data_IF_577537387865
#
_entry.id   IF_577537387865
#
_cell.length_a   1.000
_cell.length_b   1.000
_cell.length_c   1.000
_cell.angle_alpha   90.00
_cell.angle_beta   90.00
_cell.angle_gamma   90.00
#
_symmetry.space_group_name_H-M   'P 1'
#
loop_
_entity.id
_entity.type
_entity.pdbx_description
1 polymer ?
#
# COMPACT_ATOMS: atom_id res chain seq x y z
N UNK A 1 56.18 32.73 24.93
CA UNK A 1 55.42 32.14 25.53
C UNK A 1 54.21 32.34 25.35
N UNK A 2 53.98 31.08 24.20
CA UNK A 2 53.20 31.04 23.23
C UNK A 2 51.81 30.29 24.02
N UNK A 3 50.47 31.03 24.11
CA UNK A 3 49.03 30.06 24.79
C UNK A 3 48.50 29.17 23.77
N UNK A 4 47.83 28.21 24.79
CA UNK A 4 47.46 27.28 23.92
C UNK A 4 46.78 27.47 23.19
N UNK A 5 45.71 26.82 21.95
CA UNK A 5 44.96 27.29 21.27
C UNK A 5 43.37 26.35 22.23
N UNK A 6 42.57 26.39 21.78
CA UNK A 6 41.21 25.98 22.69
C UNK A 6 40.50 25.17 21.38
N UNK A 7 40.06 23.96 22.00
CA UNK A 7 39.48 22.77 21.02
C UNK A 7 38.07 23.67 20.19
N UNK A 8 37.98 23.58 19.47
CA UNK A 8 36.45 24.08 19.04
C UNK A 8 35.62 23.19 18.62
N UNK A 9 34.66 23.32 19.14
CA UNK A 9 33.44 22.22 19.58
C UNK A 9 32.78 22.02 17.85
N UNK A 10 33.28 20.37 17.99
CA UNK A 10 32.64 19.59 17.02
C UNK A 10 30.94 20.13 16.59
N UNK A 11 30.37 20.84 15.86
CA UNK A 11 29.35 20.87 15.13
C UNK A 11 28.93 19.04 15.00
N UNK A 12 27.53 19.09 16.18
CA UNK A 12 26.68 17.90 16.22
C UNK A 12 25.98 18.12 14.79
N UNK A 13 26.53 17.36 14.34
CA UNK A 13 25.41 17.15 12.80
C UNK A 13 23.82 16.83 13.01
N UNK A 14 22.96 17.63 12.62
CA UNK A 14 21.56 17.64 12.92
C UNK A 14 21.38 16.03 12.19
N UNK A 15 20.86 15.53 13.33
CA UNK A 15 20.08 14.19 12.96
C UNK A 15 18.96 14.93 12.00
N UNK A 16 19.04 14.03 10.88
CA UNK A 16 18.12 14.52 9.45
C UNK A 16 16.54 14.26 10.34
N UNK A 17 15.46 14.64 11.02
CA UNK A 17 14.66 14.30 11.35
C UNK A 17 13.44 13.58 9.73
N UNK A 18 13.60 12.06 10.77
CA UNK A 18 12.93 11.59 9.48
C UNK A 18 11.43 12.02 9.22
N UNK A 19 10.83 12.30 8.17
CA UNK A 19 9.40 12.69 8.11
C UNK A 19 8.24 11.87 9.09
N UNK A 20 7.14 12.56 10.04
CA UNK A 20 6.76 11.98 10.68
C UNK A 20 5.75 11.10 9.79
N UNK A 21 5.20 9.89 9.86
CA UNK A 21 4.39 8.81 9.11
C UNK A 21 3.56 9.10 8.93
N UNK A 22 2.14 9.31 8.19
CA UNK A 22 1.05 9.67 8.35
C UNK A 22 0.47 9.09 9.24
N UNK A 23 0.91 7.26 9.16
CA UNK A 23 0.24 6.04 9.90
C UNK A 23 1.25 4.82 10.37
N UNK A 24 1.29 4.79 11.64
CA UNK A 24 2.57 3.77 11.76
C UNK A 24 1.44 2.58 13.01
N UNK A 25 1.81 1.24 12.70
CA UNK A 25 1.30 0.17 13.64
C UNK A 25 2.73 -0.50 15.01
N UNK A 26 2.17 -0.51 15.38
CA UNK A 26 3.56 -0.60 16.53
C UNK A 26 2.76 -2.30 17.27
N UNK A 27 3.53 -3.55 16.90
CA UNK A 27 3.11 -4.38 17.64
C UNK A 27 1.36 -4.77 17.19
N UNK A 28 0.79 -3.97 16.24
CA UNK A 28 -0.87 -4.73 16.01
C UNK A 28 -1.42 -6.16 16.26
N UNK A 29 -2.52 -5.77 17.18
CA UNK A 29 -2.50 -7.58 17.59
C UNK A 29 -3.76 -7.68 17.82
N UNK A 30 -4.38 -8.48 17.08
CA UNK A 30 -6.15 -9.07 16.95
C UNK A 30 -6.23 -10.52 16.88
N UNK A 31 -6.50 -10.62 18.07
CA UNK A 31 -7.22 -12.07 18.40
C UNK A 31 -8.83 -12.10 18.35
N UNK A 32 -9.49 -13.14 18.20
CA UNK A 32 -11.20 -13.13 18.47
C UNK A 32 -10.91 -15.00 18.96
N UNK A 33 -11.62 -14.82 20.26
CA UNK A 33 -12.74 -15.60 20.71
C UNK A 33 -13.26 -16.62 19.75
N UNK A 34 -13.40 -18.17 19.44
CA UNK A 34 -13.75 -19.04 18.61
C UNK A 34 -14.38 -19.80 19.37
N UNK A 35 -15.96 -20.20 19.00
CA UNK A 35 -16.67 -21.40 19.87
C UNK A 35 -17.63 -20.50 21.30
N UNK A 36 -18.03 -21.89 21.93
CA UNK A 36 -19.01 -20.76 22.81
C UNK A 36 -18.37 -20.12 24.23
N UNK A 37 -19.20 -19.94 25.05
CA UNK A 37 -18.98 -19.07 26.35
C UNK A 37 -17.37 -19.47 26.96
N UNK A 38 -17.45 -21.15 26.97
CA UNK A 38 -16.49 -21.65 27.47
C UNK A 38 -15.24 -22.33 27.13
N UNK A 39 -15.26 -21.59 25.77
CA UNK A 39 -13.93 -21.99 24.74
C UNK A 39 -12.90 -21.49 24.77
N UNK A 40 -11.52 -22.23 24.84
CA UNK A 40 -10.41 -21.34 24.92
C UNK A 40 -9.48 -21.27 23.84
N UNK A 41 -10.47 -21.61 22.79
CA UNK A 41 -10.17 -21.64 21.77
C UNK A 41 -9.75 -19.91 21.14
N UNK A 42 -8.54 -19.47 20.51
CA UNK A 42 -8.44 -17.90 19.87
C UNK A 42 -8.17 -18.05 18.42
N UNK A 43 -8.57 -17.45 17.68
CA UNK A 43 -7.94 -16.98 16.39
C UNK A 43 -7.16 -16.20 16.40
N UNK A 44 -5.90 -15.86 16.11
CA UNK A 44 -4.96 -14.79 16.35
C UNK A 44 -5.15 -14.54 14.51
N UNK A 45 -5.66 -13.53 14.26
CA UNK A 45 -5.86 -12.95 13.22
C UNK A 45 -4.92 -11.93 12.40
N UNK A 46 -4.53 -11.34 13.39
CA UNK A 46 -2.91 -10.20 13.31
C UNK A 46 -2.39 -10.16 14.41
N UNK A 47 -1.26 -10.72 14.43
CA UNK A 47 0.12 -10.63 15.31
C UNK A 47 1.17 -10.11 14.88
N UNK A 48 1.29 -9.30 15.84
CA UNK A 48 2.32 -8.08 15.70
C UNK A 48 2.61 -7.35 14.65
N UNK A 49 2.06 -6.86 14.32
CA UNK A 49 2.26 -5.98 12.51
C UNK A 49 2.49 -4.88 13.03
N UNK A 50 3.93 -4.25 11.95
CA UNK A 50 4.48 -3.52 12.29
C UNK A 50 3.77 -2.64 10.55
N UNK A 51 2.82 -1.69 10.29
CA UNK A 51 2.36 -1.08 9.62
C UNK A 51 3.07 0.25 9.11
N UNK A 52 4.13 0.80 8.30
CA UNK A 52 4.09 2.33 7.87
C UNK A 52 3.32 2.78 6.48
N UNK A 53 2.61 3.32 6.92
CA UNK A 53 2.59 4.47 5.37
C UNK A 53 2.81 6.02 5.72
N UNK A 54 3.30 6.56 4.83
CA UNK A 54 3.67 7.50 4.25
C UNK A 54 2.78 8.53 3.72
N UNK A 55 2.78 9.68 3.61
CA UNK A 55 2.04 10.68 2.90
C UNK A 55 2.44 10.41 1.08
N UNK A 56 1.39 10.78 0.31
CA UNK A 56 1.44 10.65 -1.13
C UNK A 56 1.93 8.96 -0.85
N UNK A 57 1.92 7.67 -0.33
CA UNK A 57 2.36 6.60 -0.58
C UNK A 57 1.12 5.56 -0.73
N UNK A 58 1.05 4.62 -1.90
CA UNK A 58 0.45 3.76 -1.99
C UNK A 58 0.80 2.35 -1.59
N UNK A 59 0.41 1.97 -0.34
CA UNK A 59 0.93 0.55 0.32
C UNK A 59 0.12 -0.29 -0.02
N UNK A 60 0.70 -1.31 -0.87
CA UNK A 60 -0.16 -2.40 -1.12
C UNK A 60 -0.08 -3.97 0.02
N UNK A 61 -1.03 -4.26 0.49
CA UNK A 61 -1.24 -5.14 1.82
C UNK A 61 -1.58 -6.46 0.68
N UNK A 62 -0.44 -7.33 0.18
CA UNK A 62 -1.06 -8.92 -0.35
C UNK A 62 -0.78 -9.99 0.36
N UNK A 63 -1.66 -11.05 0.11
CA UNK A 63 -1.40 -12.18 0.83
C UNK A 63 -3.22 -13.45 0.67
N UNK A 64 -3.07 -14.22 0.65
CA UNK A 64 -4.13 -15.35 0.18
C UNK A 64 -5.09 -14.75 1.26
N UNK A 65 -6.38 -15.47 0.76
CA UNK A 65 -7.47 -15.57 1.68
C UNK A 65 -7.44 -15.91 3.11
N UNK A 66 -8.04 -15.05 4.26
CA UNK A 66 -7.67 -15.72 5.34
C UNK A 66 -6.45 -15.34 6.67
N UNK A 67 -6.04 -14.07 5.14
CA UNK A 67 -4.15 -14.01 5.97
C UNK A 67 -4.43 -13.09 6.73
N UNK A 68 -5.42 -12.13 7.27
CA UNK A 68 -6.17 -10.95 8.41
C UNK A 68 -5.74 -10.00 7.52
N UNK A 69 -5.53 -9.75 6.56
CA UNK A 69 -5.60 -8.63 5.46
C UNK A 69 -7.10 -7.26 6.09
N UNK A 70 -7.69 -8.03 5.49
CA UNK A 70 -9.47 -6.88 6.09
C UNK A 70 -9.43 -6.69 7.25
N UNK A 71 -9.05 -7.14 8.09
CA UNK A 71 -9.05 -7.28 10.17
C UNK A 71 -7.62 -5.87 10.05
N UNK A 72 -6.61 -6.36 9.56
CA UNK A 72 -6.05 -5.00 9.59
C UNK A 72 -7.03 -3.75 8.86
N UNK A 73 -7.16 -3.37 8.20
CA UNK A 73 -7.97 -2.58 7.45
C UNK A 73 -9.31 -2.09 8.73
N UNK A 74 -10.21 -3.06 8.92
CA UNK A 74 -10.91 -2.91 10.13
C UNK A 74 -10.39 -2.31 11.46
N UNK A 75 -9.17 -2.64 11.96
CA UNK A 75 -8.77 -2.17 13.10
C UNK A 75 -8.24 -0.62 12.64
N UNK A 76 -7.24 -0.64 11.57
CA UNK A 76 -7.26 0.95 10.91
C UNK A 76 -8.71 2.21 11.05
N UNK A 77 -9.29 1.56 10.72
CA UNK A 77 -10.71 2.26 10.67
C UNK A 77 -11.74 2.14 11.72
N UNK A 78 -10.78 1.90 13.07
CA UNK A 78 -11.42 2.09 14.15
C UNK A 78 -12.83 0.78 14.41
N UNK A 79 -12.79 -0.28 13.44
CA UNK A 79 -14.20 -0.80 13.48
C UNK A 79 -14.21 -1.88 14.58
N UNK A 80 -13.02 -2.30 14.88
CA UNK A 80 -12.57 -3.41 15.53
C UNK A 80 -11.22 -3.03 16.60
N UNK A 81 -11.31 -2.98 18.09
CA UNK A 81 -10.00 -2.50 18.78
C UNK A 81 -8.99 -3.36 18.41
N UNK A 82 -7.82 -3.09 18.84
CA UNK A 82 -7.23 -4.21 18.84
C UNK A 82 -7.03 -4.74 20.23
N UNK A 83 -6.17 -5.96 20.65
CA UNK A 83 -6.18 -6.83 21.56
C UNK A 83 -4.72 -6.23 21.75
N UNK A 84 -3.66 -5.79 21.49
CA UNK A 84 -2.25 -5.02 21.86
C UNK A 84 -2.03 -4.85 20.84
N UNK A 85 -0.87 -3.84 21.33
CA UNK A 85 -0.27 -3.16 20.16
C UNK A 85 -0.75 -1.65 20.34
N UNK A 86 -0.17 -0.64 19.52
CA UNK A 86 -1.18 0.84 18.88
C UNK A 86 -0.66 0.78 17.82
N UNK A 87 -1.75 2.19 17.10
CA UNK A 87 -2.01 2.61 16.25
C UNK A 87 -1.36 3.96 16.60
N UNK A 88 -0.87 4.75 15.34
CA UNK A 88 -0.27 6.39 16.04
C UNK A 88 -0.73 6.31 14.17
N UNK A 89 -1.13 7.62 14.40
CA UNK A 89 -1.66 8.48 13.40
C UNK A 89 -0.97 10.27 13.72
N UNK A 90 -0.26 10.36 12.65
CA UNK A 90 0.42 11.70 12.58
C UNK A 90 1.67 11.89 14.04
N UNK A 91 1.84 10.71 14.49
CA UNK A 91 2.89 10.64 16.03
C UNK A 91 1.90 10.78 16.63
N UNK A 92 1.14 10.72 17.12
CA UNK A 92 0.03 10.56 17.57
C UNK A 92 -1.26 9.19 18.04
N UNK A 93 -1.16 8.18 19.55
CA UNK A 93 -1.77 7.02 19.57
C UNK A 93 -3.52 7.41 19.41
N UNK A 94 -4.00 6.66 18.62
CA UNK A 94 -5.40 6.67 18.88
C UNK A 94 -5.79 6.59 19.97
N UNK A 95 -5.42 5.61 21.21
CA UNK A 95 -5.89 5.26 22.58
C UNK A 95 -5.90 6.72 22.95
N UNK A 96 -5.52 8.16 23.06
CA UNK A 96 -5.19 9.04 23.11
C UNK A 96 -6.64 9.85 22.98
N UNK A 97 -7.40 9.53 21.27
CA UNK A 97 -7.90 10.24 20.80
C UNK A 97 -9.59 9.75 21.56
N UNK A 98 -9.78 10.23 22.76
CA UNK A 98 -10.99 10.17 23.47
C UNK A 98 -12.24 10.76 23.14
N UNK A 99 -12.56 11.62 22.58
CA UNK A 99 -13.14 12.23 22.68
C UNK A 99 -13.91 12.43 21.52
N UNK A 100 -15.77 12.50 21.27
CA UNK A 100 -16.03 12.04 19.65
C UNK A 100 -15.89 12.63 19.21
N UNK A 101 -14.96 14.12 19.31
CA UNK A 101 -14.51 14.91 17.60
C UNK A 101 -13.46 14.42 17.04
N UNK A 102 -12.52 14.17 18.21
CA UNK A 102 -11.24 13.92 17.64
C UNK A 102 -11.49 12.32 16.80
N UNK A 103 -12.51 11.54 17.16
CA UNK A 103 -12.62 10.31 16.76
C UNK A 103 -13.36 10.49 15.53
N UNK A 104 -14.28 11.36 15.18
CA UNK A 104 -14.98 11.63 13.85
C UNK A 104 -14.44 12.32 12.95
N UNK A 105 -12.85 13.23 13.16
CA UNK A 105 -11.84 13.82 12.33
C UNK A 105 -11.23 12.59 11.89
N UNK A 106 -10.43 11.35 12.70
CA UNK A 106 -9.79 10.67 12.42
C UNK A 106 -10.64 9.31 11.41
N UNK A 107 -11.76 9.67 11.30
CA UNK A 107 -12.86 8.59 10.55
C UNK A 107 -12.66 9.63 9.08
N UNK A 108 -12.54 10.49 9.13
CA UNK A 108 -13.17 11.52 8.03
C UNK A 108 -11.93 11.53 7.35
N UNK A 109 -10.72 11.30 8.09
CA UNK A 109 -9.11 11.71 7.77
C UNK A 109 -8.79 9.64 7.12
N UNK A 110 -9.62 9.10 7.43
CA UNK A 110 -9.02 7.75 7.42
C UNK A 110 -10.31 7.10 6.73
N UNK A 111 -10.95 7.43 5.74
CA UNK A 111 -12.25 6.29 5.44
C UNK A 111 -11.87 4.70 4.60
N UNK A 112 -12.60 4.09 5.00
CA UNK A 112 -12.37 2.70 4.04
C UNK A 112 -13.54 2.43 3.36
N UNK A 113 -12.89 1.91 1.85
CA UNK A 113 -13.36 1.69 0.84
C UNK A 113 -13.55 -0.37 0.67
N UNK A 114 -15.06 -0.68 0.95
CA UNK A 114 -15.36 -2.30 0.86
C UNK A 114 -15.08 -2.74 -0.34
N UNK A 115 -14.96 -4.19 -0.12
CA UNK A 115 -15.03 -4.79 -1.18
C UNK A 115 -16.27 -5.28 -2.34
N UNK A 116 -17.40 -5.25 -1.03
CA UNK A 116 -18.47 -5.10 -1.91
C UNK A 116 -19.27 -4.25 -1.80
N UNK A 117 -19.01 -3.24 -3.28
CA UNK A 117 -19.73 -1.90 -3.75
C UNK A 117 -21.24 -1.90 -3.45
N UNK A 118 -22.30 -3.53 -3.75
CA UNK A 118 -23.93 -4.03 -3.51
C UNK A 118 -23.83 -3.38 -1.79
N UNK A 119 -23.40 -4.07 -0.89
CA UNK A 119 -23.87 -4.00 0.22
C UNK A 119 -23.51 -2.50 0.96
N UNK A 120 -22.81 -1.82 0.34
CA UNK A 120 -22.37 -0.22 0.84
C UNK A 120 -23.09 0.73 0.28
N UNK A 121 -23.93 0.92 -0.54
CA UNK A 121 -25.23 1.43 -0.81
C UNK A 121 -26.43 1.06 -0.33
N UNK A 122 -27.17 2.05 -0.09
CA UNK A 122 -28.71 1.75 -0.21
C UNK A 122 -29.98 1.41 -1.32
N UNK A 123 -30.28 0.89 -1.35
CA UNK A 123 -30.95 0.68 -2.64
C UNK A 123 -32.15 1.53 -3.10
N UNK A 124 -32.48 2.19 -1.63
CA UNK A 124 -33.46 3.01 -1.56
C UNK A 124 -33.50 4.12 -1.40
N UNK A 125 -32.25 4.80 -1.68
CA UNK A 125 -31.81 5.88 -2.10
C UNK A 125 -30.87 6.18 -3.24
N UNK A 126 -31.17 7.09 -3.80
CA UNK A 126 -30.21 8.10 -4.91
C UNK A 126 -28.61 7.66 -4.79
N UNK A 127 -27.73 7.79 -5.49
CA UNK A 127 -26.10 7.56 -5.54
C UNK A 127 -26.05 8.62 -4.32
N UNK A 128 -25.97 9.83 -4.95
CA UNK A 128 -25.88 11.01 -3.87
C UNK A 128 -26.63 11.36 -3.16
N UNK A 129 -26.86 10.40 -2.77
CA UNK A 129 -27.22 10.23 -1.02
C UNK A 129 -26.51 10.29 0.06
N UNK A 130 -25.62 9.11 -0.36
CA UNK A 130 -24.75 8.77 0.27
C UNK A 130 -23.15 9.87 0.52
N UNK A 131 -22.96 10.41 -0.58
CA UNK A 131 -22.21 11.91 -0.79
C UNK A 131 -22.25 12.81 0.36
N UNK A 132 -23.86 13.36 0.09
CA UNK A 132 -24.04 14.48 0.19
C UNK A 132 -24.51 14.45 1.97
N UNK A 133 -25.05 13.31 2.58
CA UNK A 133 -24.96 12.31 3.83
C UNK A 133 -24.05 12.73 4.61
N UNK A 134 -22.34 12.58 3.96
CA UNK A 134 -21.11 12.47 3.94
C UNK A 134 -20.77 13.98 4.46
N UNK A 135 -20.44 14.93 3.35
CA UNK A 135 -20.86 15.92 3.26
C UNK A 135 -21.45 17.04 4.30
N UNK A 136 -22.46 16.65 4.58
CA UNK A 136 -23.42 17.21 5.77
C UNK A 136 -22.39 17.04 6.79
N UNK A 137 -21.98 15.48 7.49
CA UNK A 137 -21.33 15.00 8.61
C UNK A 137 -20.03 15.93 9.02
N UNK A 138 -19.57 16.25 8.16
CA UNK A 138 -17.99 16.37 8.16
C UNK A 138 -17.33 17.30 7.40
N UNK A 139 -18.84 18.49 6.44
CA UNK A 139 -18.18 19.60 6.09
C UNK A 139 -20.13 20.66 6.30
N UNK A 140 -19.46 21.32 7.50
CA UNK A 140 -20.29 22.29 7.70
C UNK A 140 -20.43 23.77 7.57
N UNK A 141 -19.16 23.43 6.60
CA UNK A 141 -19.05 24.76 6.08
C UNK A 141 -19.86 24.61 4.81
N UNK A 142 -20.68 23.71 4.33
CA UNK A 142 -21.24 24.35 2.88
C UNK A 142 -22.45 24.36 3.22
N UNK A 143 -23.12 25.29 1.92
CA UNK A 143 -24.61 25.31 2.19
C UNK A 143 -24.92 23.55 1.50
N UNK A 144 -26.00 24.13 1.38
CA UNK A 144 -26.91 22.59 0.24
C UNK A 144 -26.69 22.17 -1.02
N UNK A 145 -26.56 23.97 -1.84
CA UNK A 145 -26.14 23.50 -3.21
C UNK A 145 -24.44 23.48 -3.36
N UNK A 146 -23.53 23.69 -2.60
CA UNK A 146 -22.60 23.71 -2.61
C UNK A 146 -21.96 22.22 -2.36
N UNK A 147 -22.60 21.22 -1.28
CA UNK A 147 -23.05 20.16 -1.27
C UNK A 147 -23.36 19.65 -2.23
N UNK A 148 -23.95 19.90 -2.92
CA UNK A 148 -24.15 19.11 -4.20
C UNK A 148 -23.10 19.63 -5.62
N UNK A 149 -22.61 20.18 -5.62
CA UNK A 149 -21.33 21.04 -6.37
C UNK A 149 -19.96 20.42 -6.39
N UNK A 150 -19.49 20.00 -5.03
CA UNK A 150 -18.81 18.72 -4.19
C UNK A 150 -18.48 17.54 -4.52
N UNK A 151 -20.85 17.01 -4.63
CA UNK A 151 -20.59 15.85 -5.05
C UNK A 151 -20.46 15.55 -6.17
N UNK A 152 -20.85 16.47 -7.03
CA UNK A 152 -20.45 16.41 -9.04
C UNK A 152 -18.66 16.22 -8.65
N UNK A 153 -18.29 17.38 -8.17
CA UNK A 153 -16.82 17.25 -8.19
C UNK A 153 -16.26 16.23 -7.79
N UNK A 154 -16.44 15.11 -6.95
CA UNK A 154 -15.56 13.96 -5.92
C UNK A 154 -15.92 12.80 -7.49
N UNK A 155 -17.26 13.14 -7.64
CA UNK A 155 -17.75 11.94 -9.02
C UNK A 155 -16.94 12.01 -9.85
N UNK A 156 -16.67 13.06 -10.35
CA UNK A 156 -16.06 13.46 -11.62
C UNK A 156 -14.22 12.78 -11.58
N UNK A 157 -13.76 13.57 -10.21
CA UNK A 157 -12.72 12.80 -9.85
C UNK A 157 -12.18 11.50 -10.19
N UNK A 158 -13.38 10.94 -9.59
CA UNK A 158 -13.42 9.55 -9.82
C UNK A 158 -13.68 8.75 -11.21
N UNK A 159 -14.05 9.44 -12.56
CA UNK A 159 -14.24 9.31 -13.57
C UNK A 159 -15.52 8.84 -13.60
N UNK A 160 -16.35 9.21 -13.41
CA UNK A 160 -17.80 9.37 -13.49
C UNK A 160 -18.65 10.57 -14.32
N UNK A 161 -18.62 10.23 -15.51
CA UNK A 161 -18.86 11.17 -16.69
C UNK A 161 -20.48 10.81 -17.11
N UNK A 162 -21.36 11.79 -17.21
CA UNK A 162 -21.92 12.96 -16.87
C UNK A 162 -22.06 12.92 -15.35
N UNK A 163 -21.51 13.21 -14.24
CA UNK A 163 -21.70 13.41 -12.91
C UNK A 163 -23.02 13.12 -12.33
N UNK A 164 -23.74 14.52 -12.72
CA UNK A 164 -24.78 15.04 -12.01
C UNK A 164 -25.90 13.55 -12.69
N UNK A 165 -25.65 13.04 -14.10
CA UNK A 165 -26.81 12.18 -14.22
C UNK A 165 -26.56 10.71 -13.58
N UNK A 166 -25.02 10.32 -13.30
CA UNK A 166 -25.04 9.61 -12.44
C UNK A 166 -25.81 9.38 -10.85
N UNK A 167 -25.19 10.71 -10.45
CA UNK A 167 -25.75 11.16 -9.14
C UNK A 167 -27.55 11.15 -8.47
N UNK A 168 -28.03 11.10 -9.85
CA UNK A 168 -29.64 11.28 -9.73
C UNK A 168 -30.01 9.98 -9.62
N UNK A 169 -29.60 8.75 -10.45
CA UNK A 169 -29.42 7.07 -10.48
C UNK A 169 -29.40 6.57 -9.26
N UNK A 170 -30.32 5.29 -8.80
CA UNK A 170 -30.01 4.28 -7.97
C UNK A 170 -28.96 3.85 -8.13
N UNK A 171 -28.26 2.84 -6.99
CA UNK A 171 -27.08 2.04 -7.01
C UNK A 171 -28.01 1.25 -8.51
N UNK A 172 -28.84 -0.01 -7.93
CA UNK A 172 -29.17 -0.77 -9.13
C UNK A 172 -29.60 -0.44 -10.72
N UNK A 173 -29.53 0.59 -10.94
CA UNK A 173 -28.94 0.97 -12.21
C UNK A 173 -27.86 1.57 -12.80
N UNK A 174 -27.01 1.04 -12.29
CA UNK A 174 -25.51 1.50 -12.07
C UNK A 174 -24.83 -0.08 -12.26
N UNK A 175 -23.64 0.10 -13.04
CA UNK A 175 -22.79 -1.28 -13.35
C UNK A 175 -21.94 -1.40 -11.99
N UNK A 176 -21.19 -2.66 -11.95
CA UNK A 176 -20.26 -3.17 -10.63
C UNK A 176 -19.45 -1.89 -10.71
N UNK A 177 -18.51 -1.42 -11.72
CA UNK A 177 -17.66 -0.38 -11.55
C UNK A 177 -17.92 0.97 -11.64
N UNK A 178 -19.30 1.30 -11.91
CA UNK A 178 -19.72 2.45 -11.31
C UNK A 178 -19.82 3.06 -9.83
N UNK A 179 -20.66 1.71 -9.06
CA UNK A 179 -20.55 1.84 -8.04
C UNK A 179 -19.71 1.84 -7.11
N UNK A 180 -18.64 0.86 -7.27
CA UNK A 180 -17.42 1.20 -6.94
C UNK A 180 -16.77 2.53 -6.73
N UNK A 181 -16.33 3.26 -8.01
CA UNK A 181 -16.43 5.12 -8.39
C UNK A 181 -16.95 5.45 -7.17
N UNK A 182 -18.34 5.48 -7.03
CA UNK A 182 -19.27 5.53 -6.12
C UNK A 182 -18.73 5.65 -4.30
N UNK A 183 -18.30 4.21 -4.22
CA UNK A 183 -17.37 4.29 -3.02
C UNK A 183 -16.63 4.54 -2.74
N UNK A 184 -15.51 5.19 -4.05
CA UNK A 184 -14.19 6.07 -4.03
C UNK A 184 -14.84 7.97 -3.47
N UNK A 185 -15.72 8.15 -4.08
CA UNK A 185 -16.32 9.24 -4.51
C UNK A 185 -16.60 9.43 -2.89
N UNK A 186 -17.54 8.48 -2.27
CA UNK A 186 -18.15 9.41 -0.55
C UNK A 186 -17.60 9.30 0.09
N UNK A 187 -15.90 8.37 -0.24
CA UNK A 187 -14.36 8.96 0.20
C UNK A 187 -13.63 9.42 0.20
N UNK A 188 -13.92 10.22 -0.63
CA UNK A 188 -13.26 11.33 -1.12
C UNK A 188 -13.44 12.61 -0.69
N UNK A 189 -15.11 12.83 -0.80
CA UNK A 189 -16.17 13.75 -0.13
C UNK A 189 -15.62 13.93 1.13
N UNK A 190 -14.85 13.10 1.86
CA UNK A 190 -14.43 13.76 3.58
C UNK A 190 -13.30 14.23 3.11
N UNK A 191 -12.84 14.68 1.82
CA UNK A 191 -10.82 15.04 1.92
C UNK A 191 -9.80 14.27 2.66
N UNK A 192 -9.89 13.26 2.48
CA UNK A 192 -9.06 11.75 3.26
C UNK A 192 -7.66 12.51 3.25
N UNK A 193 -6.67 12.14 3.86
CA UNK A 193 -5.63 11.78 4.03
C UNK A 193 -5.01 10.15 3.70
N UNK A 194 -5.87 9.51 4.11
CA UNK A 194 -5.18 7.58 3.90
C UNK A 194 -7.39 7.26 3.77
N UNK A 195 -7.01 6.39 2.53
CA UNK A 195 -8.01 5.41 2.15
C UNK A 195 -7.48 4.10 2.60
N UNK A 196 -8.19 3.76 3.42
CA UNK A 196 -8.48 1.75 3.54
C UNK A 196 -9.23 1.50 2.10
N UNK A 197 -8.45 0.92 0.67
CA UNK A 197 -9.22 0.03 0.00
C UNK A 197 -9.15 -1.13 0.29
N UNK A 198 -10.22 -2.27 0.56
CA UNK A 198 -9.83 -3.48 1.49
C UNK A 198 -11.19 -4.47 -0.04
N UNK A 199 -9.86 -5.21 -0.95
CA UNK A 199 -10.49 -5.72 -1.95
C UNK A 199 -11.13 -4.47 -3.12
N UNK A 200 -10.64 -3.33 -3.36
CA UNK A 200 -11.79 -2.58 -4.35
C UNK A 200 -12.21 -3.03 -5.76
N UNK A 201 -10.83 -3.93 -6.25
CA UNK A 201 -11.06 -4.30 -7.32
C UNK A 201 -11.35 -6.04 -7.65
N UNK A 202 -11.48 -6.95 -6.83
CA UNK A 202 -11.81 -7.93 -6.85
C UNK A 202 -12.74 -8.78 -7.47
N UNK A 203 -13.79 -7.92 -7.80
CA UNK A 203 -15.61 -7.91 -8.24
C UNK A 203 -15.30 -7.82 -9.88
N UNK A 204 -14.43 -7.08 -10.28
CA UNK A 204 -14.26 -6.30 -11.82
C UNK A 204 -13.83 -7.07 -12.52
N UNK A 205 -14.35 -6.94 -13.72
CA UNK A 205 -13.60 -6.83 -14.73
C UNK A 205 -11.95 -6.40 -15.06
N UNK A 206 -11.19 -7.02 -15.96
CA UNK A 206 -9.76 -6.61 -16.21
C UNK A 206 -10.08 -5.29 -16.67
N UNK A 207 -10.68 -4.54 -17.90
CA UNK A 207 -10.70 -3.07 -18.19
C UNK A 207 -10.76 -2.13 -16.80
N UNK A 208 -12.28 -2.75 -16.51
CA UNK A 208 -12.67 -1.92 -15.18
C UNK A 208 -11.61 -2.00 -13.96
N UNK A 209 -11.03 -2.72 -13.52
CA UNK A 209 -9.93 -2.82 -13.26
C UNK A 209 -8.34 -1.58 -12.63
N UNK A 210 -8.25 -1.88 -14.02
CA UNK A 210 -7.46 -1.16 -14.36
C UNK A 210 -7.97 0.40 -14.55
N UNK A 211 -8.96 0.67 -15.11
CA UNK A 211 -9.64 1.98 -15.04
C UNK A 211 -9.43 2.52 -13.40
N UNK A 212 -9.74 1.47 -12.19
CA UNK A 212 -10.11 1.97 -10.78
C UNK A 212 -8.97 2.28 -10.28
N UNK A 213 -7.47 1.19 -10.55
CA UNK A 213 -6.51 1.49 -10.39
C UNK A 213 -5.80 3.05 -10.91
N UNK A 214 -5.67 3.04 -12.23
CA UNK A 214 -5.90 4.53 -12.42
C UNK A 214 -6.17 5.89 -11.55
N UNK A 215 -7.93 5.62 -11.34
CA UNK A 215 -7.64 6.57 -10.32
C UNK A 215 -7.47 6.72 -8.96
N UNK A 216 -7.08 5.93 -8.17
CA UNK A 216 -6.01 5.53 -6.85
C UNK A 216 -4.93 6.14 -7.42
N UNK A 217 -4.14 6.16 -8.61
CA UNK A 217 -3.11 6.81 -8.66
C UNK A 217 -3.25 8.28 -9.49
N UNK A 218 -4.41 8.73 -9.82
CA UNK A 218 -4.76 10.30 -9.82
C UNK A 218 -4.92 10.57 -8.57
N UNK A 219 -5.76 10.13 -7.80
CA UNK A 219 -6.41 10.35 -6.13
C UNK A 219 -5.16 11.16 -5.42
N UNK A 220 -4.22 9.65 -5.52
CA UNK A 220 -2.53 10.39 -5.33
C UNK A 220 -1.69 11.37 -5.59
N UNK A 221 -1.41 11.35 -6.81
CA UNK A 221 -1.42 12.30 -7.24
C UNK A 221 -1.89 14.09 -7.39
N UNK A 222 -3.07 13.65 -7.45
CA UNK A 222 -3.78 15.57 -7.70
C UNK A 222 -4.80 15.85 -6.33
N UNK A 223 -4.72 14.86 -5.42
CA UNK A 223 -5.29 15.25 -3.82
C UNK A 223 -4.81 14.68 -2.51
N UNK A 224 -3.72 14.53 -3.08
CA UNK A 224 -2.61 13.66 -2.04
C UNK A 224 -3.08 13.33 -1.03
N UNK A 225 -3.62 12.21 -1.63
CA UNK A 225 -4.31 11.05 -0.61
C UNK A 225 -3.51 9.68 -0.70
N UNK A 226 -3.45 9.50 0.29
CA UNK A 226 -2.10 8.08 0.26
C UNK A 226 -3.40 6.84 0.71
N UNK A 227 -2.82 5.32 0.53
CA UNK A 227 -3.48 4.13 0.33
C UNK A 227 -3.09 3.26 1.03
N UNK A 228 -3.78 2.33 1.65
CA UNK A 228 -3.64 1.36 1.87
C UNK A 228 -4.47 0.41 1.32
N UNK A 229 -3.90 -0.28 0.13
CA UNK A 229 -4.62 -1.32 -0.90
C UNK A 229 -4.19 -2.42 -0.79
N UNK A 230 -5.72 -3.48 -0.20
CA UNK A 230 -5.49 -4.47 -0.27
C UNK A 230 -5.91 -5.27 -0.59
N UNK A 231 -5.15 -6.45 -1.48
CA UNK A 231 -5.88 -6.84 -2.19
C UNK A 231 -5.07 -8.93 -2.20
N UNK A 232 -5.48 -9.77 -3.04
CA UNK A 232 -4.89 -11.23 -3.57
C UNK A 232 -3.99 -11.12 -4.72
N UNK A 233 -4.21 -10.12 -5.55
CA UNK A 233 -3.73 -9.95 -7.09
C UNK A 233 -2.41 -9.18 -6.69
N UNK A 234 -1.19 -9.58 -7.00
CA UNK A 234 0.29 -9.33 -6.60
C UNK A 234 0.34 -8.33 -8.14
N UNK A 235 -0.30 -8.49 -9.36
CA UNK A 235 -0.25 -7.94 -10.51
C UNK A 235 -0.91 -6.51 -10.50
N UNK A 236 -2.09 -6.27 -9.75
CA UNK A 236 -2.92 -5.27 -9.54
C UNK A 236 -1.73 -4.27 -8.53
N UNK A 237 -1.35 -4.71 -7.42
CA UNK A 237 -0.32 -4.40 -6.48
C UNK A 237 0.67 -4.02 -7.22
N UNK A 238 1.22 -4.78 -7.75
CA UNK A 238 2.90 -4.02 -9.05
C UNK A 238 2.28 -2.47 -9.59
N UNK A 239 0.79 -3.25 -10.22
CA UNK A 239 0.36 -1.36 -11.72
C UNK A 239 0.59 -0.49 -10.17
N UNK A 240 0.40 -0.64 -9.11
CA UNK A 240 0.05 1.08 -8.57
C UNK A 240 0.53 1.06 -6.82
N UNK A 241 1.32 0.39 -6.78
CA UNK A 241 1.84 0.85 -5.59
C UNK A 241 3.50 0.94 -5.58
N UNK A 242 3.68 1.98 -4.26
CA UNK A 242 4.93 2.28 -3.93
C UNK A 242 5.72 1.31 -3.37
N UNK A 243 5.42 0.79 -2.38
CA UNK A 243 5.58 -0.91 -1.32
C UNK A 243 4.45 -1.67 -1.49
N UNK A 244 5.23 -2.62 -1.04
CA UNK A 244 4.55 -4.11 -1.02
C UNK A 244 4.58 -4.77 0.43
N UNK A 245 3.37 -5.11 1.10
CA UNK A 245 3.68 -5.74 2.07
C UNK A 245 3.30 -6.97 2.17
N UNK A 246 3.44 -8.17 2.25
CA UNK A 246 3.21 -9.61 2.34
C UNK A 246 2.55 -10.00 3.69
N UNK A 247 1.62 -10.48 3.53
CA UNK A 247 1.18 -10.93 4.92
C UNK A 247 0.23 -12.84 4.94
N UNK A 248 0.77 -13.25 5.57
CA UNK A 248 0.61 -14.68 5.67
C UNK A 248 0.07 -14.90 6.98
N UNK A 249 -0.86 -15.74 7.12
CA UNK A 249 -1.17 -16.26 8.93
C UNK A 249 -1.37 -15.10 9.78
N UNK A 250 -1.64 -14.19 9.80
CA UNK A 250 -1.62 -13.16 11.12
C UNK A 250 -0.32 -12.03 11.02
N UNK A 251 0.60 -12.91 9.94
CA UNK A 251 2.06 -11.91 10.19
C UNK A 251 2.59 -11.39 8.78
N UNK A 252 2.95 -10.20 9.06
CA UNK A 252 3.88 -9.23 7.89
C UNK A 252 4.75 -10.23 7.64
N UNK A 253 5.34 -11.04 6.52
CA UNK A 253 6.29 -12.14 6.44
C UNK A 253 7.35 -11.35 5.52
N UNK A 254 7.01 -10.28 4.67
CA UNK A 254 8.16 -9.74 4.00
C UNK A 254 7.12 -8.31 3.99
N UNK A 255 8.25 -7.27 3.71
CA UNK A 255 7.67 -5.72 3.34
C UNK A 255 9.55 -5.06 2.26
N UNK A 256 8.84 -4.29 1.75
CA UNK A 256 9.64 -3.73 1.04
C UNK A 256 9.51 -2.60 -0.74
N UNK A 257 10.11 -1.93 -0.79
CA UNK A 257 9.47 -1.12 -2.32
C UNK A 257 9.35 -2.14 -3.06
N UNK A 258 7.96 -1.71 -3.91
CA UNK A 258 7.45 -2.99 -4.78
C UNK A 258 8.24 -3.55 -5.78
N UNK A 259 9.12 -3.06 -6.60
CA UNK A 259 9.83 -3.65 -7.67
C UNK A 259 11.40 -4.48 -7.04
N UNK A 260 11.72 -4.33 -5.99
CA UNK A 260 12.37 -4.77 -5.18
C UNK A 260 12.15 -5.81 -4.54
N UNK A 261 11.07 -5.97 -3.67
CA UNK A 261 10.19 -6.77 -3.45
C UNK A 261 9.52 -7.98 -4.21
N UNK A 262 9.56 -8.05 -5.59
CA UNK A 262 9.21 -8.60 -6.51
C UNK A 262 9.97 -9.66 -7.60
N UNK A 263 10.88 -8.21 -7.77
CA UNK A 263 12.23 -8.84 -8.26
C UNK A 263 13.00 -10.13 -7.67
N UNK A 264 13.11 -9.60 -6.68
CA UNK A 264 14.13 -10.48 -5.50
C UNK A 264 13.67 -11.16 -4.15
N UNK A 265 12.34 -11.64 -4.48
CA UNK A 265 11.89 -11.84 -3.04
C UNK A 265 11.98 -13.13 -2.38
N UNK A 266 12.16 -12.54 -0.80
CA UNK A 266 13.39 -13.02 0.35
C UNK A 266 12.83 -14.32 0.65
N UNK A 267 11.22 -14.06 1.28
CA UNK A 267 10.66 -14.53 1.91
C UNK A 267 9.92 -16.30 0.60
N UNK A 268 10.23 -17.51 1.47
CA UNK A 268 9.50 -18.27 0.44
C UNK A 268 7.87 -18.26 -0.33
N UNK A 269 7.16 -17.94 0.85
CA UNK A 269 5.54 -17.79 0.83
C UNK A 269 5.71 -16.33 -0.38
N UNK A 270 6.94 -15.60 -0.51
CA UNK A 270 6.49 -14.04 -1.68
C UNK A 270 6.64 -15.04 -2.43
N UNK A 271 7.91 -16.26 -2.73
CA UNK A 271 8.51 -17.06 -4.13
C UNK A 271 7.26 -17.82 -4.47
N UNK A 272 6.46 -18.27 -3.52
CA UNK A 272 5.35 -19.19 -3.81
C UNK A 272 4.34 -17.95 -4.55
N UNK A 273 3.45 -17.10 -3.74
CA UNK A 273 3.19 -16.10 -4.63
C UNK A 273 2.98 -15.60 -6.01
N UNK A 274 4.31 -15.52 -5.99
CA UNK A 274 5.23 -15.00 -7.04
C UNK A 274 4.83 -15.92 -8.51
N UNK A 275 5.16 -17.25 -7.93
CA UNK A 275 5.19 -18.36 -8.88
C UNK A 275 3.58 -19.20 -9.51
N UNK A 276 2.47 -18.44 -8.58
CA UNK A 276 1.27 -18.56 -8.94
C UNK A 276 0.87 -17.49 -9.99
N UNK A 277 1.68 -16.50 -10.13
CA UNK A 277 1.50 -15.36 -11.87
C UNK A 277 1.26 -15.88 -12.90
N UNK A 278 0.33 -16.09 -13.66
CA UNK A 278 0.77 -16.73 -14.84
C UNK A 278 2.07 -15.56 -15.03
N UNK A 279 3.13 -16.35 -16.37
CA UNK A 279 4.11 -15.25 -16.66
C UNK A 279 3.46 -15.73 -18.73
N UNK A 280 2.60 -14.85 -19.51
CA UNK A 280 1.90 -14.86 -20.36
C UNK A 280 3.20 -15.24 -21.66
N UNK A 281 4.46 -15.03 -21.20
CA UNK A 281 5.74 -15.48 -22.33
C UNK A 281 6.05 -16.79 -21.91
N UNK A 282 6.52 -17.32 -20.73
CA UNK A 282 6.49 -18.49 -20.12
C UNK A 282 6.44 -19.48 -21.10
N UNK A 283 7.16 -20.56 -21.69
CA UNK A 283 5.99 -21.88 -21.83
C UNK A 283 4.69 -22.43 -20.53
N UNK A 284 4.15 -23.12 -21.34
CA UNK A 284 2.66 -24.09 -20.41
C UNK A 284 3.73 -24.81 -19.75
N UNK A 285 4.69 -24.75 -18.63
CA UNK A 285 5.28 -25.87 -17.88
C UNK A 285 3.97 -25.57 -16.51
N UNK A 286 3.65 -27.31 -16.77
CA UNK A 286 2.50 -27.89 -15.33
C UNK A 286 3.45 -28.16 -14.44
N UNK A 287 4.09 -27.67 -13.53
CA UNK A 287 5.07 -27.10 -13.02
C UNK A 287 4.88 -26.15 -11.92
N UNK A 288 3.62 -25.40 -11.68
CA UNK A 288 3.33 -25.40 -10.32
C UNK A 288 3.18 -26.44 -9.05
N UNK A 289 4.41 -26.51 -8.49
CA UNK A 289 4.29 -27.32 -7.56
C UNK A 289 3.40 -26.89 -6.39
N UNK A 290 2.24 -26.59 -6.48
CA UNK A 290 1.22 -26.20 -5.63
C UNK A 290 1.72 -26.79 -4.36
N UNK A 291 1.67 -25.63 -3.28
CA UNK A 291 2.10 -25.64 -2.15
C UNK A 291 1.05 -26.60 -1.28
N UNK A 292 1.71 -27.93 -0.80
CA UNK A 292 0.52 -28.87 -0.11
C UNK A 292 -0.14 -27.83 0.68
N UNK A 293 -1.65 -27.64 0.19
CA UNK A 293 -2.71 -27.10 1.63
C UNK A 293 -3.12 -25.77 1.85
N UNK A 294 -4.26 -25.90 1.98
CA UNK A 294 -5.00 -24.30 2.11
C UNK A 294 -3.98 -23.63 3.35
N UNK A 295 -4.31 -22.53 3.69
CA UNK A 295 -3.37 -21.78 4.53
C UNK A 295 -4.40 -22.03 6.39
N UNK A 296 -3.16 -22.45 6.89
CA UNK A 296 -3.76 -23.00 8.07
C UNK A 296 -4.83 -21.87 8.47
N UNK A 297 -5.93 -21.97 9.33
CA UNK A 297 -6.37 -21.45 10.52
C UNK A 297 -5.62 -21.40 11.55
N UNK A 298 -5.73 -20.01 12.14
CA UNK A 298 -4.37 -20.04 13.23
C UNK A 298 -5.39 -19.89 14.50
N UNK A 299 -5.84 -20.72 14.91
CA UNK A 299 -6.43 -20.90 16.26
C UNK A 299 -5.71 -21.98 17.26
N UNK A 300 -5.28 -20.77 18.11
CA UNK A 300 -4.06 -21.01 19.64
C UNK A 300 -2.36 -21.45 19.19
N UNK A 301 -2.10 -20.95 17.78
CA UNK A 301 -0.55 -21.40 17.11
C UNK A 301 0.39 -21.28 18.22
N UNK A 302 0.97 -22.48 17.85
CA UNK A 302 2.38 -22.92 19.07
C UNK A 302 3.00 -21.93 18.08
N UNK A 303 4.47 -22.19 18.97
CA UNK A 303 5.61 -21.45 18.55
C UNK A 303 5.96 -21.93 17.15
N UNK A 304 7.22 -20.72 16.48
CA UNK A 304 7.87 -21.23 15.06
C UNK A 304 6.93 -20.33 13.88
N UNK A 305 7.43 -20.71 12.97
CA UNK A 305 7.26 -20.10 11.45
C UNK A 305 5.34 -20.44 11.13
N UNK A 306 5.00 -19.72 10.87
CA UNK A 306 3.14 -20.12 10.69
C UNK A 306 3.55 -21.04 8.80
N UNK A 307 4.77 -20.20 8.32
CA UNK A 307 4.62 -20.73 7.15
C UNK A 307 5.54 -22.22 6.97
N UNK A 308 5.88 -22.78 7.96
CA UNK A 308 6.94 -24.22 8.32
C UNK A 308 6.35 -24.87 7.45
N UNK A 309 5.36 -25.44 7.10
CA UNK A 309 4.74 -26.80 6.83
C UNK A 309 4.30 -27.18 5.16
N UNK A 310 4.02 -25.43 4.78
CA UNK A 310 4.50 -25.36 3.17
C UNK A 310 5.80 -24.90 2.69
N UNK A 311 6.57 -24.93 3.50
CA UNK A 311 8.11 -23.96 3.24
C UNK A 311 8.93 -25.12 2.69
N UNK A 312 9.48 -24.81 1.57
CA UNK A 312 10.47 -26.51 0.92
C UNK A 312 11.58 -25.84 1.71
N UNK A 313 12.24 -24.38 2.36
CA UNK A 313 13.35 -24.09 3.28
C UNK A 313 13.00 -24.55 4.56
N UNK A 314 12.11 -25.36 4.93
CA UNK A 314 11.86 -25.61 6.32
C UNK A 314 13.22 -25.70 7.05
N UNK A 315 14.08 -25.32 8.10
CA UNK A 315 14.74 -26.03 9.11
C UNK A 315 14.34 -25.84 10.33
N UNK A 316 14.63 -26.58 11.34
CA UNK A 316 14.41 -27.05 12.90
C UNK A 316 14.32 -25.79 13.34
N UNK A 317 14.55 -24.58 13.42
CA UNK A 317 14.37 -23.22 14.52
C UNK A 317 13.01 -23.21 13.92
N UNK A 318 12.54 -23.31 12.70
CA UNK A 318 11.51 -22.77 11.79
C UNK A 318 10.00 -23.63 13.11
N UNK A 319 10.46 -24.68 13.41
CA UNK A 319 9.12 -25.35 13.99
C UNK A 319 9.05 -25.26 15.58
N UNK A 320 9.99 -24.16 16.35
CA UNK A 320 10.24 -23.48 17.92
C UNK A 320 10.45 -22.64 18.04
N UNK A 321 10.91 -21.32 16.86
CA UNK A 321 10.98 -19.90 16.89
C UNK A 321 10.31 -19.24 16.23
N UNK A 322 9.57 -18.09 16.39
CA UNK A 322 8.86 -17.32 15.65
C UNK A 322 9.67 -15.90 14.71
N UNK A 323 10.12 -16.26 13.42
CA UNK A 323 11.04 -15.27 12.79
C UNK A 323 10.35 -14.31 13.49
N UNK A 324 11.06 -13.34 13.61
CA UNK A 324 10.71 -11.71 13.64
C UNK A 324 11.43 -10.75 12.81
N UNK A 325 10.67 -9.63 11.83
CA UNK A 325 11.35 -8.88 10.92
C UNK A 325 12.61 -8.70 11.31
N UNK A 326 13.14 -9.30 10.12
CA UNK A 326 15.04 -8.29 10.32
C UNK A 326 15.06 -7.78 8.84
N UNK A 327 15.73 -6.52 8.77
CA UNK A 327 16.22 -5.47 7.88
C UNK A 327 17.18 -6.36 6.73
N UNK A 328 16.67 -6.15 5.52
CA UNK A 328 17.38 -7.46 4.76
C UNK A 328 18.10 -6.26 3.38
N UNK A 329 18.02 -4.96 3.42
CA UNK A 329 18.56 -3.68 2.67
C UNK A 329 17.82 -2.69 3.22
N UNK A 330 18.37 -1.63 2.51
CA UNK A 330 17.25 -0.33 2.21
C UNK A 330 15.68 -0.28 2.45
N UNK A 331 15.52 -0.15 3.76
CA UNK A 331 13.30 0.18 3.64
C UNK A 331 12.75 -1.46 3.47
N UNK A 332 13.53 -2.52 3.36
CA UNK A 332 12.86 -3.76 3.16
C UNK A 332 13.74 -4.88 4.21
N UNK A 333 12.78 -5.75 4.74
CA UNK A 333 12.43 -6.41 5.97
C UNK A 333 12.07 -7.95 5.23
N UNK A 334 12.63 -8.82 5.86
CA UNK A 334 11.42 -10.30 6.11
C UNK A 334 11.46 -11.18 7.33
N UNK A 335 10.47 -11.96 7.58
CA UNK A 335 10.18 -12.31 8.93
C UNK A 335 10.76 -13.89 8.53
N UNK A 336 11.86 -14.08 8.27
CA UNK A 336 12.31 -15.74 7.82
C UNK A 336 13.54 -16.00 8.47
N UNK A 337 13.68 -17.21 8.81
CA UNK A 337 15.50 -17.64 9.42
C UNK A 337 16.08 -17.84 8.42
N UNK A 338 15.81 -18.15 6.82
CA UNK A 338 16.52 -18.38 6.39
C UNK A 338 16.63 -17.38 4.83
N UNK A 339 16.51 -16.29 4.61
CA UNK A 339 16.20 -15.05 3.91
C UNK A 339 18.02 -14.60 4.37
N UNK A 340 18.47 -14.18 3.06
CA UNK A 340 19.44 -13.44 3.21
C UNK A 340 19.75 -12.42 2.72
N UNK A 341 20.12 -11.30 3.54
CA UNK A 341 20.60 -9.76 2.92
C UNK A 341 20.94 -9.41 1.87
N UNK A 342 19.77 -8.32 1.35
CA UNK A 342 20.74 -7.66 0.00
C UNK A 342 22.48 -7.63 -0.16
N UNK A 343 23.14 -7.62 -0.96
CA UNK A 343 24.55 -7.26 -1.25
C UNK A 343 24.47 -5.92 -0.80
N UNK A 344 25.47 -5.44 -0.30
CA UNK A 344 25.35 -3.59 -0.22
C UNK A 344 25.60 -3.07 -1.21
N UNK A 345 25.26 -1.85 -1.49
CA UNK A 345 25.08 -1.23 -3.09
C UNK A 345 26.24 -1.37 -3.48
N UNK A 346 26.99 -1.55 -4.08
CA UNK A 346 28.61 -1.27 -4.94
C UNK A 346 28.51 0.00 -4.55
N UNK A 347 29.65 0.49 -3.76
CA UNK A 347 29.95 1.95 -4.41
C UNK A 347 29.92 2.83 -5.83
N UNK A 348 28.44 3.44 -5.96
CA UNK A 348 28.95 3.76 -7.55
C UNK A 348 29.96 4.75 -6.89
N UNK A 349 30.72 4.06 -8.78
CA UNK A 349 31.82 4.50 -9.08
C UNK A 349 31.92 6.12 -9.42
N UNK A 350 32.69 6.59 -8.54
CA UNK A 350 32.83 7.59 -8.83
C UNK A 350 33.43 8.03 -10.53
N UNK A 351 32.25 8.56 -11.16
CA UNK A 351 33.04 8.93 -11.97
C UNK A 351 34.07 10.16 -11.91
N UNK A 352 35.35 9.25 -13.11
CA UNK A 352 36.64 10.35 -12.87
C UNK A 352 36.64 11.34 -14.07
N UNK A 353 36.79 12.28 -13.31
CA UNK A 353 36.49 13.90 -13.92
C UNK A 353 36.64 13.82 -15.78
N UNK A 354 35.85 13.89 -16.15
CA UNK A 354 36.45 14.09 -17.74
C UNK A 354 37.58 14.93 -17.69
N UNK A 355 38.19 14.10 -18.70
CA UNK A 355 39.72 14.92 -18.99
C UNK A 355 39.35 16.57 -19.84
N UNK A 356 39.49 17.85 -19.76
CA UNK A 356 39.08 18.95 -20.52
C UNK A 356 40.36 18.87 -21.62
N UNK A 357 39.87 18.32 -23.04
CA UNK A 357 40.67 18.53 -24.21
C UNK A 357 40.54 19.77 -24.20
N UNK A 358 42.39 19.82 -24.61
CA UNK A 358 43.06 21.28 -24.97
C UNK A 358 42.46 21.57 -26.41
N UNK A 359 42.46 22.78 -26.89
CA UNK A 359 41.33 23.38 -28.16
C UNK A 359 42.51 23.29 -29.29
N UNK A 360 42.43 22.75 -30.20
CA UNK A 360 43.19 22.40 -31.51
C UNK A 360 43.19 23.39 -32.02
N UNK A 361 44.59 23.95 -32.58
CA UNK A 361 45.17 25.33 -33.36
C UNK A 361 44.37 25.37 -34.75
N UNK A 362 43.67 26.68 -35.17
CA UNK A 362 43.47 26.69 -36.21
C UNK A 362 44.73 26.13 -37.75
N UNK A 363 44.12 25.75 -38.82
CA UNK A 363 44.61 26.19 -40.07
C UNK A 363 43.85 26.49 -40.92
N UNK A 364 44.62 27.39 -41.72
CA UNK A 364 43.88 28.53 -42.63
C UNK A 364 43.62 27.54 -43.99
N UNK A 365 42.64 28.18 -44.93
CA UNK A 365 42.02 27.78 -46.07
C UNK A 365 42.79 27.83 -46.97
N UNK A 366 42.46 26.94 -48.49
CA UNK A 366 42.50 26.57 -49.58
C UNK A 366 41.86 26.44 -50.43
N UNK A 367 41.51 26.94 -50.98
CA UNK A 367 40.92 27.55 -52.15
C UNK A 367 40.43 26.53 -53.65
N UNK A 368 39.28 26.75 -54.01
CA UNK A 368 38.44 26.60 -54.92
C UNK A 368 38.97 25.69 -56.12
N UNK A 369 38.22 24.41 -56.94
CA UNK A 369 37.90 24.79 -58.34
C UNK A 369 36.55 24.24 -58.37
N UNK A 370 36.02 24.51 -59.28
CA UNK A 370 34.63 24.65 -59.71
C UNK A 370 34.71 23.61 -60.87
N UNK A 371 33.77 22.68 -60.85
CA UNK A 371 32.99 22.00 -62.17
C UNK A 371 32.15 21.17 -62.30
N UNK A 372 30.59 21.59 -62.35
CA UNK A 372 29.33 21.31 -63.25
C UNK A 372 29.58 20.16 -64.25
N UNK A 373 27.93 20.16 -64.74
CA UNK A 373 27.55 19.11 -65.61
C UNK A 373 27.16 17.56 -64.53
N UNK A 374 25.93 16.83 -64.56
CA UNK A 374 24.56 17.25 -65.28
C UNK A 374 23.70 16.02 -65.75
N UNK A 375 22.64 16.16 -65.92
CA UNK A 375 21.19 15.37 -66.05
C UNK A 375 20.99 13.97 -66.05
N UNK A 376 20.68 13.31 -65.35
CA UNK A 376 19.61 13.00 -65.41
C UNK A 376 17.94 12.62 -64.44
#
# INVERSE_FOLDING_TARGET
MSAPAQPVPAQRTAAQSQPVPLLETRGLTKHFKVGGSFSRRTLHAVDAADIVINRKEIVALVGESGSGKSTVARLLARVYQPTAGDILYQGRTLASMRTRRAALEYRSDVPMVFQDPFSSLNPAYRVSHGIIRGLKLHRHDLSRAQRFEEAVRVAEAVGLTPAAEILDRYPYELSGGQRQRIGFAQALAYRPKLILADEPVSMLDVSIRIGLLNVMATLRADEDVSFLYITHDIASARYVSDRLMVMYAGHVVESGPTEAVLADPKHPYTQLLLSAVPDPRAPLAVTAETAKGEPPRVINPGPGCRFRWRCPLAIDVCSTVTPLPRPLGPARSAACHVATADPDPAPEAVSAPEAVSAPETASAPETATEKASGSE
#
